data_IF_200055721173
#
_entry.id   IF_200055721173
#
_cell.length_a   1.000
_cell.length_b   1.000
_cell.length_c   1.000
_cell.angle_alpha   90.00
_cell.angle_beta   90.00
_cell.angle_gamma   90.00
#
_symmetry.space_group_name_H-M   'P 1'
#
loop_
_entity.id
_entity.type
_entity.pdbx_description
1 polymer ?
#
# COMPACT_ATOMS: atom_id res chain seq x y z
N UNK A 1 14.04 -26.73 -0.94
CA UNK A 1 13.18 -26.45 1.00
C UNK A 1 12.33 -25.80 0.84
N UNK A 2 10.97 -26.76 0.66
CA UNK A 2 9.62 -26.49 0.37
C UNK A 2 9.10 -25.19 1.47
N UNK A 3 9.07 -23.94 1.60
CA UNK A 3 8.48 -23.25 2.66
C UNK A 3 6.83 -23.19 3.22
N UNK A 4 6.37 -23.43 4.41
CA UNK A 4 4.93 -23.41 4.92
C UNK A 4 4.48 -21.69 4.38
N UNK A 5 3.29 -22.52 4.00
CA UNK A 5 2.14 -21.43 2.82
C UNK A 5 1.68 -20.35 3.96
N UNK A 6 1.65 -20.34 4.66
CA UNK A 6 0.90 -19.67 5.82
C UNK A 6 2.15 -18.34 6.53
N UNK A 7 3.50 -17.96 6.08
CA UNK A 7 4.15 -17.22 6.56
C UNK A 7 4.80 -16.74 5.41
N UNK A 8 4.62 -16.94 4.13
CA UNK A 8 4.86 -16.04 3.63
C UNK A 8 4.77 -14.89 2.94
N UNK A 9 3.13 -14.72 3.21
CA UNK A 9 2.91 -13.14 2.69
C UNK A 9 2.95 -11.81 3.63
N UNK A 10 2.51 -12.25 5.06
CA UNK A 10 2.79 -11.06 6.01
C UNK A 10 4.46 -11.05 5.68
N UNK A 11 5.15 -11.87 5.27
CA UNK A 11 6.67 -11.55 5.57
C UNK A 11 6.79 -10.70 4.14
N UNK A 12 6.54 -11.08 2.83
CA UNK A 12 6.22 -10.14 1.64
C UNK A 12 5.90 -8.60 1.91
N UNK A 13 4.59 -8.61 2.77
CA UNK A 13 4.43 -7.37 3.35
C UNK A 13 5.11 -6.50 4.30
N UNK A 14 5.87 -6.69 5.16
CA UNK A 14 6.60 -6.50 5.95
C UNK A 14 8.33 -6.36 6.01
N UNK A 15 8.27 -7.37 5.12
CA UNK A 15 9.96 -7.63 4.71
C UNK A 15 10.14 -7.19 3.44
N UNK A 16 10.45 -5.87 2.97
CA UNK A 16 10.92 -5.19 2.16
C UNK A 16 12.24 -6.25 1.28
N UNK A 17 13.14 -6.34 2.06
CA UNK A 17 14.83 -6.50 1.93
C UNK A 17 14.99 -7.67 1.79
N UNK A 18 13.93 -8.77 1.55
CA UNK A 18 14.07 -9.94 1.46
C UNK A 18 14.86 -10.17 -0.21
N UNK A 19 16.28 -10.96 -0.49
CA UNK A 19 16.82 -11.37 -1.68
C UNK A 19 16.51 -12.54 -1.38
N UNK A 20 16.18 -13.57 -2.21
CA UNK A 20 16.51 -14.87 -2.47
C UNK A 20 17.94 -14.65 -3.33
N UNK A 21 18.83 -15.98 -3.28
CA UNK A 21 19.63 -16.14 -3.87
C UNK A 21 20.00 -16.06 -5.10
N UNK A 22 18.32 -16.74 -5.64
CA UNK A 22 18.40 -16.63 -7.26
C UNK A 22 18.24 -15.46 -7.37
N UNK A 23 17.42 -14.28 -7.12
CA UNK A 23 17.34 -12.97 -7.48
C UNK A 23 18.89 -11.93 -7.72
N UNK A 24 19.54 -12.95 -6.52
CA UNK A 24 21.08 -11.82 -6.29
C UNK A 24 21.86 -12.27 -7.56
N UNK A 25 21.59 -14.06 -7.93
CA UNK A 25 22.44 -14.25 -9.33
C UNK A 25 22.14 -14.54 -10.61
N UNK A 26 20.63 -13.69 -10.73
CA UNK A 26 20.21 -13.75 -11.83
C UNK A 26 20.96 -12.21 -12.66
N UNK A 27 21.19 -12.58 -14.07
CA UNK A 27 21.85 -11.62 -14.86
C UNK A 27 20.54 -10.62 -15.89
N UNK A 28 20.57 -9.73 -15.05
CA UNK A 28 19.11 -8.96 -15.42
C UNK A 28 19.53 -8.04 -17.02
N UNK A 29 18.68 -7.67 -17.82
CA UNK A 29 18.90 -7.09 -18.75
C UNK A 29 19.71 -5.89 -18.64
N UNK A 30 20.37 -5.60 -19.55
CA UNK A 30 21.29 -3.74 -19.67
C UNK A 30 22.64 -4.23 -18.43
N UNK A 31 23.10 -2.93 -19.28
CA UNK A 31 24.84 -3.73 -18.80
C UNK A 31 25.35 -2.51 -17.86
N UNK A 32 24.10 -1.82 -17.10
CA UNK A 32 23.90 -0.74 -16.03
C UNK A 32 24.95 0.43 -16.18
N UNK A 33 25.29 0.51 -17.54
CA UNK A 33 25.35 1.84 -18.35
C UNK A 33 23.94 3.23 -18.44
N UNK A 34 24.74 4.23 -18.74
CA UNK A 34 24.19 5.08 -18.46
C UNK A 34 22.90 5.53 -19.83
N UNK A 35 23.97 4.88 -20.85
CA UNK A 35 22.99 4.48 -22.10
C UNK A 35 22.35 3.00 -22.26
N UNK A 36 22.17 2.58 -21.65
CA UNK A 36 21.97 1.07 -21.40
C UNK A 36 21.80 0.72 -19.64
N UNK A 37 20.74 1.14 -18.80
CA UNK A 37 20.26 0.48 -17.36
C UNK A 37 19.77 -0.33 -17.63
N UNK A 38 20.43 -0.66 -15.79
CA UNK A 38 19.33 -2.68 -15.71
C UNK A 38 18.14 -1.82 -15.62
N UNK A 39 17.56 -3.48 -16.69
CA UNK A 39 15.29 -2.86 -16.85
C UNK A 39 15.20 -3.84 -15.90
N UNK A 40 14.53 -3.81 -14.90
CA UNK A 40 13.70 -3.64 -13.84
C UNK A 40 12.79 -5.00 -14.46
N UNK A 41 12.96 -6.03 -13.82
CA UNK A 41 12.54 -7.30 -14.47
C UNK A 41 12.25 -8.81 -13.84
N UNK A 42 11.55 -9.56 -13.55
CA UNK A 42 11.20 -10.67 -12.38
C UNK A 42 11.79 -11.88 -12.84
N UNK A 43 12.83 -12.74 -11.98
CA UNK A 43 13.26 -13.71 -12.77
C UNK A 43 11.57 -14.72 -12.95
N UNK A 44 12.02 -15.98 -13.36
CA UNK A 44 10.93 -16.94 -13.72
C UNK A 44 10.76 -17.92 -12.17
N UNK A 45 9.06 -17.92 -12.58
CA UNK A 45 8.77 -17.80 -11.06
C UNK A 45 9.02 -17.63 -9.52
N UNK A 46 9.53 -16.17 -9.60
CA UNK A 46 9.43 -15.31 -8.52
C UNK A 46 7.98 -15.39 -7.90
N UNK A 47 8.14 -15.76 -6.54
CA UNK A 47 6.94 -15.71 -5.41
C UNK A 47 6.71 -14.04 -5.08
N UNK A 48 7.37 -13.50 -5.54
CA UNK A 48 6.96 -11.71 -4.78
C UNK A 48 6.70 -10.93 -6.31
N UNK A 49 6.34 -11.66 -7.55
CA UNK A 49 6.40 -10.97 -8.74
C UNK A 49 4.71 -11.14 -8.72
N UNK A 50 3.82 -9.95 -8.76
CA UNK A 50 2.30 -9.63 -8.19
C UNK A 50 1.42 -10.43 -9.70
N UNK A 51 2.46 -10.67 -10.83
CA UNK A 51 1.83 -11.46 -11.78
C UNK A 51 1.12 -12.55 -11.84
N UNK A 52 2.38 -13.63 -10.53
CA UNK A 52 2.28 -14.78 -10.24
C UNK A 52 1.03 -14.81 -8.82
N UNK A 53 0.27 -13.80 -8.11
CA UNK A 53 -0.74 -13.62 -7.30
C UNK A 53 -2.00 -14.09 -8.18
N UNK A 54 -2.85 -15.41 -7.24
CA UNK A 54 -4.03 -15.60 -7.42
C UNK A 54 -4.91 -15.05 -7.48
N UNK A 55 -5.98 -14.67 -8.45
CA UNK A 55 -6.96 -14.22 -8.83
C UNK A 55 -7.76 -13.51 -7.51
N UNK A 56 -7.95 -14.19 -6.70
CA UNK A 56 -8.95 -13.68 -5.58
C UNK A 56 -8.52 -13.31 -4.58
N UNK A 57 -6.68 -13.26 -4.44
CA UNK A 57 -5.96 -12.47 -3.64
C UNK A 57 -5.80 -11.12 -4.33
N UNK A 58 -5.72 -10.81 -5.58
CA UNK A 58 -5.81 -9.57 -6.42
C UNK A 58 -7.21 -8.98 -6.46
N UNK A 59 -8.13 -9.74 -6.25
CA UNK A 59 -9.50 -8.78 -6.06
C UNK A 59 -9.76 -8.82 -5.04
N UNK A 60 -9.50 -9.36 -3.58
CA UNK A 60 -9.09 -8.55 -2.07
C UNK A 60 -8.75 -7.68 -1.83
N UNK A 61 -7.42 -7.56 -2.42
CA UNK A 61 -6.97 -6.12 -2.37
C UNK A 61 -7.70 -5.21 -3.02
N UNK A 62 -8.11 -5.30 -4.22
CA UNK A 62 -9.46 -4.27 -4.42
C UNK A 62 -10.12 -4.02 -4.08
N UNK A 63 -10.72 -4.81 -3.32
CA UNK A 63 -12.18 -4.82 -2.29
C UNK A 63 -11.43 -3.82 -1.02
N UNK A 64 -10.43 -4.18 -0.22
CA UNK A 64 -9.91 -3.62 0.61
C UNK A 64 -9.55 -2.28 -0.27
N UNK A 65 -9.20 -1.82 -0.70
CA UNK A 65 -8.46 -0.31 -1.46
C UNK A 65 -10.00 0.37 -1.60
N UNK A 66 -10.81 -0.40 -2.40
CA UNK A 66 -12.03 0.27 -2.50
C UNK A 66 -12.64 0.92 -1.35
N UNK A 67 -12.99 0.26 -0.18
CA UNK A 67 -13.53 0.25 0.91
C UNK A 67 -12.74 1.35 1.82
N UNK A 68 -11.32 1.44 1.52
CA UNK A 68 -11.00 2.61 2.22
C UNK A 68 -10.90 3.68 1.80
N UNK A 69 -10.80 4.09 0.58
CA UNK A 69 -11.29 5.53 -0.42
C UNK A 69 -12.37 5.21 -0.16
N UNK A 70 -13.66 4.60 -0.43
CA UNK A 70 -15.37 5.16 0.27
C UNK A 70 -15.17 5.24 2.01
N UNK A 71 -14.41 4.97 2.80
CA UNK A 71 -14.34 5.22 4.27
C UNK A 71 -13.77 6.44 4.29
N UNK A 72 -12.77 6.66 3.93
CA UNK A 72 -12.26 8.05 3.76
C UNK A 72 -13.24 9.12 2.98
N UNK A 73 -13.86 8.80 2.27
CA UNK A 73 -14.45 10.10 1.51
C UNK A 73 -15.89 9.99 2.09
N UNK A 74 -15.88 9.58 2.49
CA UNK A 74 -17.32 9.02 3.94
C UNK A 74 -16.89 10.08 5.21
N UNK A 75 -16.09 9.69 6.23
CA UNK A 75 -15.74 10.32 7.05
C UNK A 75 -15.44 11.77 6.42
N UNK A 76 -14.94 12.55 5.97
CA UNK A 76 -14.86 13.66 5.52
C UNK A 76 -15.99 14.23 5.18
N UNK A 77 -16.79 13.62 4.74
CA UNK A 77 -18.24 14.28 4.57
C UNK A 77 -19.52 14.42 5.56
N UNK A 78 -19.12 13.12 6.49
CA UNK A 78 -19.71 13.12 8.17
C UNK A 78 -19.31 14.10 9.30
N UNK A 79 -17.76 14.10 9.11
CA UNK A 79 -16.84 15.65 10.01
C UNK A 79 -17.29 16.94 9.78
N UNK A 80 -17.27 17.53 8.47
CA UNK A 80 -18.22 18.37 8.16
C UNK A 80 -19.40 18.78 8.32
N UNK A 81 -20.54 17.91 8.24
CA UNK A 81 -21.71 17.94 8.74
C UNK A 81 -22.07 18.39 10.34
N UNK A 82 -20.50 17.51 11.10
CA UNK A 82 -20.92 17.84 12.72
C UNK A 82 -20.49 19.16 13.33
N UNK A 83 -19.29 19.72 11.98
CA UNK A 83 -19.20 20.82 12.51
C UNK A 83 -20.01 22.21 13.61
N UNK A 84 -20.99 22.19 13.61
CA UNK A 84 -21.44 23.28 14.25
C UNK A 84 -21.78 22.47 15.71
N UNK A 85 -21.83 21.24 15.53
CA UNK A 85 -21.96 20.87 17.04
C UNK A 85 -20.86 20.91 17.89
N UNK A 86 -19.34 20.43 16.89
CA UNK A 86 -18.10 20.64 17.90
C UNK A 86 -17.80 22.32 18.49
N UNK A 87 -18.06 23.34 17.41
CA UNK A 87 -17.96 24.81 17.75
C UNK A 87 -19.26 25.41 18.59
N UNK A 88 -20.21 24.60 18.80
CA UNK A 88 -21.18 24.55 19.93
C UNK A 88 -21.01 23.77 20.93
N UNK A 89 -19.83 22.73 21.27
CA UNK A 89 -19.71 22.32 22.70
C UNK A 89 -18.70 22.42 22.81
N UNK A 90 -17.55 22.53 22.20
CA UNK A 90 -16.41 23.02 22.44
C UNK A 90 -15.77 24.59 22.64
N UNK A 91 -15.13 24.94 23.09
CA UNK A 91 -14.89 26.08 23.26
C UNK A 91 -13.28 26.81 22.58
N UNK A 92 -13.28 26.46 20.93
CA UNK A 92 -12.16 26.15 19.67
C UNK A 92 -12.87 27.00 18.87
N UNK A 93 -11.84 27.39 18.32
CA UNK A 93 -11.84 27.92 17.26
C UNK A 93 -12.26 27.49 15.62
N UNK A 94 -12.62 28.06 14.73
CA UNK A 94 -13.06 27.24 13.77
C UNK A 94 -11.57 26.79 12.74
N UNK A 95 -10.68 27.13 13.11
CA UNK A 95 -9.29 26.92 12.20
C UNK A 95 -8.99 25.54 13.27
N UNK A 96 -9.34 25.73 14.45
CA UNK A 96 -8.86 24.24 15.17
C UNK A 96 -9.81 23.03 14.64
N UNK A 97 -10.98 23.42 14.58
CA UNK A 97 -12.22 22.41 14.38
C UNK A 97 -11.56 22.08 12.88
N UNK A 98 -11.40 22.67 11.94
CA UNK A 98 -11.06 22.44 10.63
C UNK A 98 -9.98 21.32 10.25
N UNK A 99 -9.07 21.65 11.38
CA UNK A 99 -7.59 20.82 11.55
C UNK A 99 -7.46 19.52 11.39
N UNK A 100 -8.40 19.03 11.97
CA UNK A 100 -9.09 17.83 12.44
C UNK A 100 -9.12 17.09 10.85
N UNK A 101 -9.97 17.54 10.08
CA UNK A 101 -10.31 17.11 8.48
C UNK A 101 -8.64 16.72 7.61
N UNK A 102 -8.25 18.37 8.27
CA UNK A 102 -6.81 18.49 7.18
C UNK A 102 -5.60 17.08 7.67
N UNK A 103 -5.54 16.70 9.11
CA UNK A 103 -5.06 16.13 9.13
C UNK A 103 -5.42 14.55 8.94
N UNK A 104 -6.98 14.22 9.47
CA UNK A 104 -7.16 12.85 8.76
C UNK A 104 -7.13 12.29 7.33
N UNK A 105 -6.73 13.01 6.45
CA UNK A 105 -6.94 12.66 5.05
C UNK A 105 -5.21 12.57 4.33
N UNK A 106 -4.25 12.92 5.75
CA UNK A 106 -2.63 12.72 4.96
C UNK A 106 -2.34 11.83 5.67
#
# INVERSE_FOLDING_TARGET
MKLPIGAFYWRLVLDQGYFTPDVLQHSYPGDGTKYDPYVVDWIENDTRDPHNLAAWKKWGITVVTSLVTLISAMISSAYVGALDQILGRFPVGFEIATLGISLFVL
#
